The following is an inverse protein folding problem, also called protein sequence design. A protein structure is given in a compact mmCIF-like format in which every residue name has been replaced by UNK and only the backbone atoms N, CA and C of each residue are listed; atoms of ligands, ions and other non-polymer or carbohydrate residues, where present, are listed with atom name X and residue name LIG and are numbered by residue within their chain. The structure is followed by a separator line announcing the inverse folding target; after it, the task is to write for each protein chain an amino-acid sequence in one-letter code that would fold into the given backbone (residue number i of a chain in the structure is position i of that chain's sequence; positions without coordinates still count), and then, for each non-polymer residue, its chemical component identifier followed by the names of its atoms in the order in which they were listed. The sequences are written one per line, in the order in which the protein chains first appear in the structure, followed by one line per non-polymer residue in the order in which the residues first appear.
data_IF_312702646288
#
_entry.id   IF_312702646288
#
_cell.length_a   1.000
_cell.length_b   1.000
_cell.length_c   1.000
_cell.angle_alpha   90.00
_cell.angle_beta   90.00
_cell.angle_gamma   90.00
#
_symmetry.space_group_name_H-M   'P 1'
#
loop_
_entity.id
_entity.type
_entity.pdbx_description
1 polymer ?
#
# COMPACT_ATOMS: atom_id res chain seq x y z
N UNK A 1 27.92 -13.61 7.24
CA UNK A 1 26.61 -13.14 7.26
C UNK A 1 25.91 -12.49 8.75
N UNK A 2 25.46 -11.30 9.25
CA UNK A 2 25.04 -10.99 10.02
C UNK A 2 23.15 -11.52 10.62
N UNK A 3 23.18 -11.55 11.85
CA UNK A 3 21.77 -12.31 11.50
C UNK A 3 20.90 -11.93 12.55
N UNK A 4 19.92 -12.07 13.03
CA UNK A 4 18.62 -10.78 13.56
C UNK A 4 19.57 -10.67 14.77
N UNK A 5 19.75 -11.68 15.89
CA UNK A 5 20.29 -11.28 16.97
C UNK A 5 21.45 -10.01 17.08
N UNK A 6 22.06 -10.70 15.90
CA UNK A 6 23.36 -9.65 15.28
C UNK A 6 23.08 -8.23 15.77
N UNK A 7 21.92 -8.30 14.79
CA UNK A 7 21.43 -6.81 14.12
C UNK A 7 21.09 -6.10 15.44
N UNK A 8 20.19 -6.17 15.91
CA UNK A 8 19.59 -5.99 17.49
C UNK A 8 20.32 -5.04 18.47
N UNK A 9 21.60 -6.58 18.67
CA UNK A 9 22.73 -5.85 19.32
C UNK A 9 23.96 -5.20 19.31
N UNK A 10 23.88 -4.72 17.80
CA UNK A 10 24.89 -3.97 17.69
C UNK A 10 24.74 -2.55 17.66
N UNK A 11 23.91 -1.69 18.27
CA UNK A 11 23.84 -0.87 19.08
C UNK A 11 23.20 -0.30 19.94
N UNK A 12 23.34 0.60 21.08
CA UNK A 12 22.83 0.71 22.29
C UNK A 12 21.15 0.94 21.68
N UNK A 13 20.90 2.18 21.06
CA UNK A 13 19.77 2.17 20.12
C UNK A 13 18.59 1.32 19.79
N UNK A 14 19.15 0.20 18.73
CA UNK A 14 18.62 -1.06 18.23
C UNK A 14 17.93 -1.45 19.48
N UNK A 15 19.19 -1.66 20.41
CA UNK A 15 18.94 -2.93 21.21
C UNK A 15 17.51 -2.52 22.56
N UNK A 16 17.27 -1.06 22.21
CA UNK A 16 16.46 -0.04 23.16
C UNK A 16 15.05 0.02 22.62
N UNK A 17 14.96 -0.01 21.22
CA UNK A 17 14.04 0.09 20.02
C UNK A 17 13.12 -1.68 20.32
N UNK A 18 14.21 -2.56 19.86
CA UNK A 18 13.45 -3.75 20.40
C UNK A 18 13.11 -4.11 21.60
N UNK A 19 13.59 -4.01 22.68
CA UNK A 19 13.05 -4.43 23.88
C UNK A 19 12.10 -3.55 24.36
N UNK A 20 12.02 -1.97 24.16
CA UNK A 20 10.55 -1.30 23.99
C UNK A 20 9.31 -1.71 23.25
N UNK A 21 9.72 -2.27 21.73
CA UNK A 21 8.99 -2.55 21.19
C UNK A 21 8.00 -3.78 21.99
N UNK A 22 8.60 -4.55 22.40
CA UNK A 22 8.51 -6.65 22.62
C UNK A 22 7.67 -6.10 24.60
N UNK A 23 8.12 -5.07 24.76
CA UNK A 23 7.43 -4.42 26.30
C UNK A 23 6.57 -4.11 26.24
N UNK A 24 6.07 -3.36 24.81
CA UNK A 24 4.55 -2.51 24.22
C UNK A 24 3.92 -3.55 23.41
N UNK A 25 4.11 -4.69 23.19
CA UNK A 25 3.59 -6.18 22.59
C UNK A 25 3.14 -5.45 20.80
N UNK A 26 4.42 -4.92 20.02
CA UNK A 26 4.52 -4.59 18.57
C UNK A 26 5.52 -5.11 18.05
N UNK A 27 5.59 -5.42 17.13
CA UNK A 27 7.05 -6.02 16.11
C UNK A 27 7.69 -4.59 15.94
N UNK A 28 9.11 -5.59 16.74
CA UNK A 28 10.21 -4.51 16.54
C UNK A 28 10.52 -3.77 15.19
N UNK A 29 10.46 -4.59 13.99
CA UNK A 29 10.69 -4.37 12.83
C UNK A 29 10.19 -2.95 12.32
N UNK A 30 8.45 -3.40 12.74
CA UNK A 30 7.84 -1.84 11.98
C UNK A 30 8.09 -0.55 13.09
N UNK A 31 8.32 -0.72 14.64
CA UNK A 31 8.01 0.24 15.15
C UNK A 31 9.86 0.50 14.59
N UNK A 32 11.10 -0.15 14.56
CA UNK A 32 12.27 0.68 13.95
C UNK A 32 12.17 1.17 12.71
N UNK A 33 10.82 0.59 11.88
CA UNK A 33 11.27 1.85 10.37
C UNK A 33 10.04 3.15 10.83
N UNK A 34 8.74 2.69 11.41
CA UNK A 34 8.29 3.98 12.18
C UNK A 34 9.08 5.01 12.53
N UNK A 35 10.18 4.40 14.15
CA UNK A 35 10.68 5.09 14.39
C UNK A 35 11.92 6.18 13.48
N UNK A 36 12.68 5.42 12.40
CA UNK A 36 13.19 6.18 11.07
C UNK A 36 12.52 6.81 10.16
N UNK A 37 11.27 6.70 9.87
CA UNK A 37 10.22 7.68 9.17
C UNK A 37 10.17 9.02 10.34
N UNK A 38 10.00 8.77 11.41
CA UNK A 38 10.21 10.40 12.13
C UNK A 38 11.34 10.61 12.71
N UNK A 39 12.18 10.06 13.01
CA UNK A 39 13.46 10.68 12.94
C UNK A 39 14.12 11.27 11.39
N UNK A 40 13.43 11.12 9.72
CA UNK A 40 13.50 11.64 8.69
C UNK A 40 12.53 12.45 8.75
N UNK A 41 11.60 12.79 9.40
CA UNK A 41 10.77 14.41 9.38
C UNK A 41 11.32 15.19 10.45
N UNK A 42 11.89 14.83 11.70
CA UNK A 42 12.64 15.69 12.32
C UNK A 42 13.82 16.80 11.80
N UNK A 43 14.66 15.94 10.96
CA UNK A 43 15.63 15.98 9.81
C UNK A 43 15.41 17.84 9.37
N UNK A 44 16.34 18.47 9.72
CA UNK A 44 16.10 19.50 8.33
C UNK A 44 16.16 19.51 7.01
N UNK A 45 15.26 19.98 6.00
CA UNK A 45 15.21 19.97 4.65
C UNK A 45 17.05 20.04 3.86
N UNK A 46 17.59 20.99 3.98
CA UNK A 46 18.80 20.96 4.07
C UNK A 46 19.94 20.07 4.32
N UNK A 47 19.45 18.64 5.21
CA UNK A 47 20.77 17.99 5.40
C UNK A 47 20.09 17.16 4.55
N UNK A 48 21.24 16.61 3.41
CA UNK A 48 20.99 15.98 2.38
C UNK A 48 22.11 14.80 2.45
N UNK A 49 21.92 13.72 1.65
CA UNK A 49 22.82 12.52 1.14
C UNK A 49 23.99 12.79 0.25
N UNK A 50 25.21 12.68 0.12
CA UNK A 50 26.17 12.77 -0.91
C UNK A 50 25.51 12.34 -2.44
N UNK A 51 25.71 12.77 -3.03
CA UNK A 51 25.65 11.84 -4.62
C UNK A 51 26.15 10.64 -5.12
N UNK A 52 25.85 9.84 -4.07
CA UNK A 52 26.38 8.42 -4.37
C UNK A 52 25.67 7.74 -5.83
N UNK A 53 24.19 8.39 -6.30
CA UNK A 53 23.25 7.29 -6.74
C UNK A 53 23.18 8.89 -7.76
N UNK A 54 23.54 9.18 -9.12
CA UNK A 54 23.37 9.83 -9.67
C UNK A 54 24.18 11.29 -9.90
N UNK A 55 23.84 12.98 -10.10
CA UNK A 55 24.69 14.09 -9.76
C UNK A 55 24.21 14.81 -8.50
N UNK A 56 22.84 14.46 -8.20
CA UNK A 56 22.00 15.22 -7.54
C UNK A 56 22.06 14.92 -5.82
N UNK A 57 22.50 15.54 -5.14
CA UNK A 57 22.15 15.17 -3.63
C UNK A 57 21.13 14.39 -3.15
N UNK A 58 20.88 13.50 -2.47
CA UNK A 58 19.77 12.37 -1.29
C UNK A 58 19.14 13.18 -0.66
N UNK A 59 18.16 13.53 -0.92
CA UNK A 59 16.77 14.15 0.56
C UNK A 59 16.60 12.39 1.35
N UNK A 60 16.05 12.79 2.49
CA UNK A 60 16.31 11.85 3.41
C UNK A 60 14.61 11.03 3.77
N UNK A 61 14.17 11.72 2.69
CA UNK A 61 12.88 11.26 2.60
C UNK A 61 12.55 9.94 2.93
N UNK A 62 11.33 9.47 3.08
CA UNK A 62 11.36 8.19 3.62
C UNK A 62 9.85 7.29 3.30
N UNK A 63 9.63 6.22 2.87
CA UNK A 63 8.12 5.86 2.83
C UNK A 63 8.29 4.32 3.69
N UNK A 64 7.29 4.00 4.67
CA UNK A 64 7.29 2.63 5.27
C UNK A 64 5.18 2.31 5.11
N UNK A 65 5.99 0.52 5.18
CA UNK A 65 4.41 0.37 4.66
C UNK A 65 4.33 -0.58 5.93
N UNK A 66 3.75 -0.81 6.25
CA UNK A 66 3.24 -1.40 7.87
C UNK A 66 1.82 -2.77 7.49
N UNK A 67 2.74 -3.99 7.16
CA UNK A 67 1.65 -5.30 6.51
C UNK A 67 1.36 -5.99 7.58
N UNK A 68 -0.31 -6.15 7.25
CA UNK A 68 -0.97 -6.97 8.02
C UNK A 68 -2.34 -6.91 8.05
N UNK A 69 -3.10 -7.82 8.55
CA UNK A 69 -4.62 -7.82 8.23
C UNK A 69 -5.15 -6.27 9.22
N UNK A 70 -6.52 -5.70 8.70
CA UNK A 70 -7.19 -4.87 9.43
C UNK A 70 -7.28 -5.33 10.99
N UNK A 71 -7.17 -4.66 12.35
CA UNK A 71 -7.24 -4.72 13.70
C UNK A 71 -6.10 -5.44 13.89
N UNK A 72 -5.11 -5.90 13.48
CA UNK A 72 -3.78 -6.22 13.98
C UNK A 72 -3.04 -5.23 14.83
N UNK A 73 -3.30 -4.09 14.70
CA UNK A 73 -2.53 -3.21 15.78
C UNK A 73 -1.56 -2.54 14.78
N UNK A 74 -1.46 -2.41 13.82
CA UNK A 74 -0.88 -0.88 12.76
C UNK A 74 -1.00 0.46 13.42
N UNK A 75 -2.15 0.71 14.15
CA UNK A 75 -2.16 2.05 15.04
C UNK A 75 -1.32 1.98 16.39
N UNK A 76 -1.14 0.88 16.91
CA UNK A 76 -0.58 0.88 18.46
C UNK A 76 1.02 0.58 18.26
N UNK A 77 1.20 0.12 16.72
CA UNK A 77 2.82 0.62 16.70
C UNK A 77 3.24 1.44 16.14
N UNK A 78 2.31 2.23 15.27
CA UNK A 78 2.56 3.85 15.26
C UNK A 78 2.75 4.90 16.66
N UNK A 79 1.83 4.56 16.99
CA UNK A 79 1.68 5.03 18.88
C UNK A 79 2.69 4.56 19.48
N UNK A 80 3.29 3.60 19.24
CA UNK A 80 4.81 3.35 20.10
C UNK A 80 5.56 4.07 19.61
N UNK A 81 5.89 4.20 18.02
CA UNK A 81 7.25 4.65 17.94
C UNK A 81 7.13 6.50 18.11
N UNK A 82 5.24 7.07 18.31
CA UNK A 82 5.80 8.36 18.56
C UNK A 82 6.15 8.05 19.90
N UNK A 83 5.83 7.27 21.01
CA UNK A 83 6.46 7.32 22.32
C UNK A 83 7.79 7.40 22.26
N UNK A 84 8.55 6.67 20.88
CA UNK A 84 9.84 6.88 21.08
C UNK A 84 10.56 8.13 20.60
N UNK A 85 10.12 8.51 19.62
CA UNK A 85 10.57 10.01 19.18
C UNK A 85 9.17 11.01 18.98
N UNK A 86 9.19 11.67 20.20
CA UNK A 86 7.84 12.48 20.07
C UNK A 86 8.20 13.70 19.51
N UNK A 87 9.04 14.16 19.17
CA UNK A 87 9.12 15.92 18.70
C UNK A 87 10.05 15.50 17.49
N UNK A 88 9.09 16.05 17.01
CA UNK A 88 9.40 16.13 15.14
C UNK A 88 9.20 17.67 14.91
N UNK A 89 9.54 18.46 15.57
CA UNK A 89 9.86 20.39 15.15
C UNK A 89 8.78 20.48 14.28
N UNK A 90 7.32 20.64 14.98
CA UNK A 90 6.15 21.29 13.93
C UNK A 90 5.95 20.80 12.45
N UNK A 91 6.36 19.24 12.44
CA UNK A 91 5.61 18.85 11.26
C UNK A 91 4.38 18.39 10.89
N UNK A 92 3.82 18.90 9.80
CA UNK A 92 2.55 18.85 9.65
C UNK A 92 1.77 17.14 9.99
N UNK A 93 0.99 16.99 10.43
CA UNK A 93 0.37 15.49 10.04
C UNK A 93 -1.13 15.29 9.35
N UNK A 94 -0.95 15.00 8.06
CA UNK A 94 -1.99 15.02 6.91
C UNK A 94 -2.39 13.78 6.32
N UNK A 95 -3.24 13.61 5.81
CA UNK A 95 -3.75 12.61 4.65
C UNK A 95 -3.83 13.51 3.18
N UNK A 96 -3.28 13.39 2.40
CA UNK A 96 -3.33 14.02 0.79
C UNK A 96 -4.51 13.49 0.29
N UNK A 97 -5.66 14.29 -0.25
CA UNK A 97 -6.76 14.11 -0.72
C UNK A 97 -6.46 13.86 -2.15
N UNK A 98 -5.00 14.80 -2.99
CA UNK A 98 -4.65 14.66 -4.06
C UNK A 98 -3.09 14.90 -4.79
N UNK A 99 -2.64 14.87 -5.35
CA UNK A 99 -1.49 15.00 -6.10
C UNK A 99 -1.03 16.49 -5.54
N UNK A 100 -1.51 17.25 -5.75
CA UNK A 100 -1.91 18.55 -5.82
C UNK A 100 -1.51 18.96 -4.43
N UNK A 101 -2.36 18.46 -2.91
CA UNK A 101 -2.25 18.62 -1.80
C UNK A 101 -0.78 18.39 -1.36
N UNK A 102 0.01 17.54 -1.81
CA UNK A 102 1.89 17.80 -1.77
C UNK A 102 1.74 18.71 -1.54
N UNK A 103 2.37 19.59 -2.76
CA UNK A 103 2.89 20.85 -2.42
C UNK A 103 2.36 22.03 -1.33
N UNK A 104 0.74 21.81 -1.76
CA UNK A 104 -0.09 22.38 -0.70
C UNK A 104 0.18 22.83 0.72
N UNK A 105 0.90 21.26 1.23
CA UNK A 105 0.96 21.21 2.54
C UNK A 105 2.45 21.72 3.17
N UNK A 106 3.22 22.58 2.10
CA UNK A 106 4.44 23.49 2.45
C UNK A 106 4.64 24.25 2.04
N UNK A 107 3.30 25.14 1.40
CA UNK A 107 3.27 26.61 0.83
C UNK A 107 2.51 27.34 0.68
N UNK A 108 2.08 28.59 1.74
CA UNK A 108 1.17 29.36 1.71
C UNK A 108 1.68 30.82 0.60
N UNK A 109 0.10 31.52 0.72
CA UNK A 109 0.39 32.86 -0.05
C UNK A 109 0.72 34.05 0.72
N UNK A 110 1.56 35.32 0.67
CA UNK A 110 1.47 36.61 1.38
C UNK A 110 1.42 37.47 -0.06
N UNK A 111 1.07 38.67 0.46
CA UNK A 111 1.15 39.62 -0.21
C UNK A 111 2.38 40.31 0.06
N UNK A 112 3.26 40.48 -0.82
CA UNK A 112 4.08 41.66 -0.43
C UNK A 112 4.11 43.07 -1.41
N UNK A 113 4.80 44.05 -0.77
CA UNK A 113 4.61 45.30 -1.96
C UNK A 113 5.77 45.63 -2.45
N UNK A 114 5.41 45.13 -4.03
CA UNK A 114 6.67 45.78 -4.59
C UNK A 114 6.23 46.88 -5.29
N UNK A 115 7.28 48.48 -4.82
CA UNK A 115 6.85 49.24 -5.08
C UNK A 115 5.14 49.79 -5.20
N UNK A 116 4.83 50.08 -5.94
CA UNK A 116 3.49 50.77 -5.59
C UNK A 116 2.37 49.80 -6.26
N UNK A 117 2.59 48.46 -6.09
CA UNK A 117 1.93 47.18 -6.17
C UNK A 117 2.20 46.52 -5.71
N UNK A 118 0.73 45.55 -5.21
CA UNK A 118 0.53 44.62 -4.19
C UNK A 118 1.07 43.15 -5.06
N UNK A 119 1.85 42.14 -4.84
CA UNK A 119 2.14 40.85 -5.40
C UNK A 119 1.61 39.64 -4.93
N UNK A 120 1.49 38.73 -5.29
CA UNK A 120 1.01 38.02 -4.45
C UNK A 120 2.39 36.71 -4.80
N UNK A 121 3.44 36.30 -3.44
CA UNK A 121 4.40 35.53 -3.65
C UNK A 121 3.81 34.49 -2.85
N UNK A 122 4.81 33.10 -3.62
CA UNK A 122 4.32 31.89 -2.54
C UNK A 122 5.31 31.70 -1.62
N UNK A 123 5.45 31.85 -0.44
CA UNK A 123 6.70 31.24 0.85
C UNK A 123 5.86 30.05 1.33
N UNK A 124 7.58 29.51 2.39
CA UNK A 124 7.42 28.20 2.76
C UNK A 124 6.17 28.81 3.97
N UNK A 125 5.24 28.13 4.15
CA UNK A 125 4.43 27.94 5.23
C UNK A 125 4.68 26.88 6.19
N UNK A 126 5.17 25.92 6.34
CA UNK A 126 5.33 24.14 6.85
C UNK A 126 6.95 23.55 5.68
N UNK A 127 8.42 23.31 6.66
CA UNK A 127 9.05 22.73 5.64
C UNK A 127 9.21 20.94 6.09
N UNK A 128 8.26 20.48 7.12
CA UNK A 128 7.86 19.33 7.50
C UNK A 128 6.81 18.88 7.29
N UNK A 129 6.35 17.64 6.61
CA UNK A 129 5.30 16.76 6.48
C UNK A 129 5.52 15.27 6.98
N UNK A 130 4.60 14.87 7.79
CA UNK A 130 4.22 13.54 8.03
C UNK A 130 2.95 12.78 6.92
N UNK A 131 3.12 12.02 6.35
CA UNK A 131 1.79 11.21 6.06
C UNK A 131 1.16 9.84 6.17
N UNK A 132 0.53 10.20 7.81
CA UNK A 132 0.39 8.93 8.47
C UNK A 132 -1.14 8.53 7.66
N UNK A 133 -1.22 7.91 6.90
CA UNK A 133 -2.48 7.03 6.00
C UNK A 133 -2.46 5.59 6.84
N UNK A 134 -3.85 5.65 7.60
CA UNK A 134 -4.16 4.57 8.38
C UNK A 134 -4.22 3.12 7.16
N UNK A 135 -4.74 3.34 5.81
CA UNK A 135 -4.39 2.19 4.94
C UNK A 135 -4.14 2.70 3.72
N UNK A 136 -3.57 2.01 2.96
CA UNK A 136 -2.96 1.99 1.77
C UNK A 136 -4.08 1.91 0.71
N UNK A 137 -5.02 1.94 0.58
CA UNK A 137 -6.66 2.29 -0.21
C UNK A 137 -7.01 3.22 -0.38
N UNK A 138 -6.48 4.35 0.42
CA UNK A 138 -7.09 5.56 0.55
C UNK A 138 -5.99 6.50 -0.98
N UNK A 139 -4.87 5.76 -0.50
CA UNK A 139 -4.10 6.51 -1.96
C UNK A 139 -4.57 5.81 -3.10
N UNK A 140 -4.75 3.88 -2.71
CA UNK A 140 -5.34 3.59 -4.28
C UNK A 140 -6.55 3.92 -4.66
N UNK A 141 -7.41 4.99 -3.57
CA UNK A 141 -8.67 5.33 -4.27
C UNK A 141 -8.30 6.57 -4.72
N UNK A 142 -7.58 7.53 -4.18
CA UNK A 142 -6.92 8.54 -4.98
C UNK A 142 -6.59 8.86 -6.27
N UNK A 143 -5.31 7.75 -6.54
CA UNK A 143 -4.55 7.08 -7.66
C UNK A 143 -5.24 7.30 -8.56
N UNK A 144 -6.26 6.08 -8.71
CA UNK A 144 -7.26 5.78 -10.21
C UNK A 144 -8.31 6.90 -11.16
N UNK A 145 -8.46 7.66 -9.98
CA UNK A 145 -9.32 8.95 -10.66
C UNK A 145 -7.97 9.29 -12.41
N UNK A 146 -8.97 9.38 -13.05
CA UNK A 146 -8.62 10.06 -14.21
C UNK A 146 -8.13 11.51 -14.10
N UNK A 147 -6.40 10.79 -14.32
CA UNK A 147 -5.68 12.43 -14.39
C UNK A 147 -5.23 12.94 -13.01
N UNK A 148 -4.77 11.71 -12.14
CA UNK A 148 -4.57 11.92 -10.75
C UNK A 148 -2.87 12.11 -10.61
N UNK A 149 -2.24 12.61 -10.04
CA UNK A 149 -1.05 13.04 -10.06
C UNK A 149 -0.41 12.49 -8.79
N UNK A 150 -0.89 11.93 -7.82
CA UNK A 150 -0.53 11.26 -6.46
C UNK A 150 0.09 10.78 -6.46
N UNK A 151 0.75 9.42 -7.45
CA UNK A 151 1.57 8.32 -7.66
C UNK A 151 2.94 9.43 -7.63
N UNK A 152 3.34 9.83 -8.99
CA UNK A 152 4.41 10.62 -9.55
C UNK A 152 4.48 11.63 -8.69
N UNK A 153 3.79 12.52 -7.64
CA UNK A 153 4.06 13.36 -6.63
C UNK A 153 4.73 12.80 -5.48
N UNK A 154 4.12 11.98 -5.02
CA UNK A 154 4.88 11.06 -4.20
C UNK A 154 6.45 10.37 -4.81
N UNK A 155 6.62 9.98 -5.73
CA UNK A 155 7.34 9.51 -6.34
C UNK A 155 8.54 10.65 -6.02
N UNK A 156 8.57 11.72 -6.94
CA UNK A 156 9.08 12.98 -6.79
C UNK A 156 9.54 13.46 -5.49
N UNK A 157 8.82 13.48 -4.27
CA UNK A 157 8.62 13.86 -2.74
C UNK A 157 9.25 12.73 -2.39
N UNK A 158 9.85 11.46 -2.05
CA UNK A 158 10.58 10.75 -2.06
C UNK A 158 11.89 11.03 -2.47
N UNK A 159 12.19 11.21 -3.77
CA UNK A 159 13.40 11.97 -4.55
C UNK A 159 14.16 12.94 -3.95
N UNK A 160 13.08 14.10 -3.20
CA UNK A 160 13.03 15.12 -2.83
C UNK A 160 13.68 16.27 -3.86
N UNK A 161 12.36 15.70 -5.04
CA UNK A 161 12.36 16.96 -6.33
C UNK A 161 12.12 17.81 -5.94
N UNK A 162 11.61 18.87 -7.01
CA UNK A 162 10.62 19.79 -7.02
C UNK A 162 9.31 19.40 -6.92
N UNK A 163 8.65 20.20 -6.60
CA UNK A 163 7.13 19.24 -6.10
C UNK A 163 6.22 20.69 -6.89
N UNK A 164 5.26 20.39 -7.62
CA UNK A 164 4.26 21.54 -7.86
C UNK A 164 3.67 20.63 -9.67
N UNK A 165 2.85 21.44 -9.99
CA UNK A 165 2.51 21.67 -11.24
C UNK A 165 2.62 23.09 -12.04
N UNK A 166 3.12 23.51 -13.32
CA UNK A 166 2.81 24.26 -13.77
C UNK A 166 1.26 24.66 -14.55
N UNK A 167 0.20 25.20 -13.82
CA UNK A 167 -1.09 25.61 -14.25
C UNK A 167 -1.18 26.66 -14.91
N UNK A 168 -1.97 27.17 -16.12
CA UNK A 168 -2.42 28.25 -16.79
C UNK A 168 -2.98 29.13 -15.64
N UNK A 169 -3.44 28.89 -14.61
CA UNK A 169 -4.34 29.91 -13.34
C UNK A 169 -2.99 29.76 -12.54
N UNK A 170 -2.23 31.09 -12.38
CA UNK A 170 -1.72 31.56 -11.42
C UNK A 170 -1.94 30.99 -9.97
N UNK A 171 -3.19 31.31 -9.93
CA UNK A 171 -3.48 31.17 -8.44
C UNK A 171 -3.33 29.51 -8.02
N UNK A 172 -3.49 28.86 -9.12
CA UNK A 172 -3.16 27.23 -8.58
C UNK A 172 -1.88 26.98 -8.98
N UNK A 173 -0.94 27.62 -8.80
CA UNK A 173 0.85 27.23 -8.60
C UNK A 173 1.60 27.22 -7.41
N UNK A 174 1.51 26.12 -7.37
CA UNK A 174 2.21 25.66 -5.88
C UNK A 174 3.01 24.66 -6.26
N UNK A 175 4.41 25.44 -6.20
CA UNK A 175 5.86 24.82 -6.71
C UNK A 175 6.37 24.52 -4.93
N UNK A 176 7.24 24.08 -5.04
CA UNK A 176 8.24 23.82 -3.76
C UNK A 176 9.53 23.33 -4.09
N UNK A 177 10.36 23.58 -4.23
CA UNK A 177 11.96 23.45 -4.81
C UNK A 177 12.47 22.27 -3.70
N UNK A 178 13.62 21.87 -4.48
CA UNK A 178 13.97 20.76 -3.96
C UNK A 178 14.99 21.39 -2.54
N UNK A 179 15.14 20.48 -1.69
CA UNK A 179 15.89 20.52 -0.28
C UNK A 179 14.84 21.44 0.34
N UNK A 180 13.85 22.78 -0.06
CA UNK A 180 12.86 23.19 0.61
C UNK A 180 12.05 22.38 1.89
N UNK A 181 11.97 20.86 1.55
CA UNK A 181 10.84 20.31 2.32
C UNK A 181 11.62 19.05 3.09
N UNK A 182 10.64 18.27 4.03
CA UNK A 182 11.04 16.97 4.22
C UNK A 182 9.96 16.66 4.35
N UNK A 183 9.43 14.92 4.08
CA UNK A 183 8.10 14.47 3.49
C UNK A 183 8.70 12.75 4.17
N UNK A 184 7.87 12.74 4.90
CA UNK A 184 7.56 10.69 5.16
C UNK A 184 6.42 10.31 5.22
N UNK A 185 6.44 9.39 4.76
CA UNK A 185 5.27 8.08 4.73
C UNK A 185 5.08 7.12 5.32
N UNK A 186 4.42 7.03 6.60
CA UNK A 186 3.85 5.62 6.74
C UNK A 186 2.27 5.37 6.15
N UNK A 187 2.37 4.11 6.23
CA UNK A 187 0.80 3.43 5.45
C UNK A 187 0.67 1.97 5.91
N UNK A 188 -0.67 1.44 6.73
CA UNK A 188 -0.80 0.50 6.91
C UNK A 188 -1.35 -0.45 5.49
N UNK A 189 -1.15 -1.63 5.24
CA UNK A 189 -1.21 -2.29 4.17
C UNK A 189 -1.56 -3.85 4.43
N UNK A 190 -2.65 -3.90 3.94
CA UNK A 190 -3.46 -5.30 4.37
C UNK A 190 -3.13 -6.23 3.03
N UNK A 191 -2.43 -7.54 3.21
CA UNK A 191 -2.27 -8.39 2.48
C UNK A 191 -3.27 -8.03 0.77
N UNK A 192 -4.47 -7.96 1.45
CA UNK A 192 -5.37 -7.88 -0.06
C UNK A 192 -5.69 -6.71 -1.03
N UNK A 193 -4.66 -5.74 -0.34
CA UNK A 193 -4.62 -4.58 -0.92
C UNK A 193 -3.33 -4.07 -1.25
N UNK A 194 -2.46 -4.92 -1.09
CA UNK A 194 -0.93 -5.09 -1.51
C UNK A 194 -0.82 -4.50 -3.20
N UNK A 195 -1.82 -5.33 -3.86
CA UNK A 195 -1.30 -5.00 -5.26
C UNK A 195 -1.74 -3.49 -5.30
N UNK A 196 -2.25 -2.70 -4.99
CA UNK A 196 -2.60 -0.92 -5.52
C UNK A 196 -1.46 -0.66 -5.35
N UNK A 197 -0.65 -0.89 -4.30
CA UNK A 197 0.88 0.06 -4.46
C UNK A 197 1.90 -1.50 -5.88
N UNK A 198 1.57 -2.70 -5.97
CA UNK A 198 2.21 -3.14 -6.40
C UNK A 198 2.02 -3.20 -8.24
N UNK A 199 0.54 -2.80 -8.05
CA UNK A 199 0.22 -2.60 -9.74
C UNK A 199 0.78 -0.81 -10.13
N UNK A 200 1.61 0.11 -9.35
CA UNK A 200 2.03 0.46 -9.69
C UNK A 200 3.75 0.77 -9.91
N UNK A 201 4.00 -0.73 -9.98
CA UNK A 201 5.66 -0.87 -10.32
C UNK A 201 6.64 -0.03 -11.07
N UNK A 202 5.52 -0.16 -12.38
CA UNK A 202 6.36 0.67 -13.56
C UNK A 202 6.17 2.03 -13.13
N UNK A 203 5.84 2.90 -12.11
CA UNK A 203 5.83 4.08 -11.49
C UNK A 203 7.49 4.21 -10.51
N UNK A 204 7.49 3.11 -9.86
CA UNK A 204 8.93 3.12 -9.31
C UNK A 204 8.30 3.21 -7.64
N UNK A 205 7.18 3.29 -7.28
CA UNK A 205 6.85 3.64 -6.20
C UNK A 205 6.56 2.38 -5.03
N UNK A 206 6.66 0.92 -5.33
CA UNK A 206 6.17 0.16 -4.71
C UNK A 206 8.21 -0.58 -4.06
N UNK A 207 9.19 0.38 -4.93
CA UNK A 207 10.53 0.31 -4.15
C UNK A 207 11.45 1.15 -3.50
N UNK A 208 10.26 1.87 -3.75
CA UNK A 208 10.85 3.12 -2.17
C UNK A 208 10.09 3.03 -0.78
N UNK A 209 9.69 2.03 -0.60
CA UNK A 209 9.18 1.40 0.66
C UNK A 209 10.09 0.66 1.57
N UNK A 210 9.84 1.20 2.30
CA UNK A 210 10.22 -0.03 3.77
C UNK A 210 9.02 -0.86 4.23
N UNK A 211 9.19 -2.66 4.02
CA UNK A 211 8.23 -3.24 4.34
C UNK A 211 8.29 -3.53 5.37
N UNK A 212 7.47 -4.05 6.98
CA UNK A 212 7.74 -4.48 7.88
C UNK A 212 6.19 -5.44 8.01
N UNK A 213 6.30 -6.59 8.73
CA UNK A 213 5.16 -6.97 9.23
C UNK A 213 5.16 -5.79 10.69
N UNK A 214 3.35 -6.21 10.84
CA UNK A 214 3.40 -6.01 12.03
C UNK A 214 2.67 -7.01 13.15
N UNK A 215 3.17 -8.41 12.97
CA UNK A 215 3.68 -9.02 13.79
C UNK A 215 4.85 -9.26 14.27
N UNK A 216 5.22 -9.93 15.33
CA UNK A 216 6.16 -10.73 15.58
C UNK A 216 5.74 -12.25 15.98
N UNK A 217 6.56 -13.22 15.54
CA UNK A 217 6.51 -14.50 15.36
C UNK A 217 6.94 -15.07 16.58
N UNK A 218 8.28 -14.28 17.00
CA UNK A 218 9.21 -14.66 18.44
C UNK A 218 8.93 -13.55 19.81
N UNK A 219 7.49 -12.93 19.56
CA UNK A 219 6.70 -12.27 20.76
C UNK A 219 6.57 -13.26 21.69
N UNK A 220 7.38 -13.01 23.28
CA UNK A 220 7.56 -13.66 24.78
C UNK A 220 5.59 -13.62 24.58
N UNK A 221 5.31 -14.37 25.26
CA UNK A 221 3.52 -14.11 25.71
C UNK A 221 3.49 -13.64 27.05
N UNK A 222 4.15 -12.99 27.88
CA UNK A 222 4.27 -12.02 28.75
C UNK A 222 5.70 -11.11 28.50
N UNK A 223 4.57 -9.55 28.27
CA UNK A 223 5.68 -8.55 27.85
C UNK A 223 6.94 -8.36 28.93
N UNK A 224 8.08 -8.03 28.28
CA UNK A 224 8.86 -8.20 29.50
C UNK A 224 9.14 -6.57 29.80
N UNK A 225 9.89 -6.07 30.90
CA UNK A 225 9.48 -4.90 31.57
C UNK A 225 9.94 -3.86 30.51
N UNK A 226 9.80 -2.49 30.18
CA UNK A 226 10.01 -1.70 29.25
C UNK A 226 11.15 -1.38 29.61
N UNK A 227 12.40 -1.35 29.15
CA UNK A 227 13.62 -0.39 29.64
C UNK A 227 13.42 0.96 29.69
N UNK A 228 14.61 0.97 30.84
CA UNK A 228 14.40 2.63 31.75
C UNK A 228 14.87 3.72 30.91
N UNK A 229 14.74 4.29 30.85
CA UNK A 229 15.01 5.50 30.23
C UNK A 229 14.19 5.86 28.90
N UNK A 230 14.78 6.64 27.74
CA UNK A 230 14.49 7.15 26.87
C UNK A 230 15.29 7.11 25.61
N UNK A 231 14.72 6.84 24.43
CA UNK A 231 15.74 6.06 23.23
C UNK A 231 16.97 6.59 23.18
N UNK A 232 17.73 6.25 23.74
CA UNK A 232 19.39 6.55 23.30
C UNK A 232 20.15 5.79 22.36
N UNK A 233 21.46 7.17 22.16
CA UNK A 233 21.74 7.95 22.01
C UNK A 233 20.72 9.10 21.17
N UNK A 234 19.71 9.05 20.46
CA UNK A 234 19.18 9.74 19.49
C UNK A 234 18.55 10.81 20.33
N UNK A 235 18.96 12.22 20.19
CA UNK A 235 18.32 13.39 20.61
C UNK A 235 18.00 14.32 19.27
N UNK A 236 16.86 14.54 19.51
CA UNK A 236 16.31 15.82 18.55
C UNK A 236 17.02 17.13 18.91
N UNK A 237 17.72 17.70 19.53
CA UNK A 237 18.27 18.84 19.98
C UNK A 237 20.00 18.69 19.45
N UNK A 238 20.39 17.66 19.03
CA UNK A 238 21.58 17.34 18.19
C UNK A 238 21.34 17.44 16.60
N UNK A 239 20.19 17.07 16.19
CA UNK A 239 20.32 17.61 14.83
C UNK A 239 20.11 18.86 14.73
N UNK A 240 20.94 19.54 13.29
CA UNK A 240 21.02 20.74 12.35
C UNK A 240 19.98 21.44 12.58
N UNK A 241 20.11 22.80 13.45
CA UNK A 241 18.95 23.91 13.35
C UNK A 241 18.27 24.12 12.11
N UNK A 242 17.12 24.37 12.47
CA UNK A 242 16.22 24.76 10.97
C UNK A 242 17.36 26.05 10.48
N UNK A 243 16.57 26.14 8.82
CA UNK A 243 16.68 27.63 8.53
C UNK A 243 16.30 28.50 8.94
N UNK A 244 16.60 29.96 8.61
CA UNK A 244 16.34 31.18 9.29
C UNK A 244 15.07 31.43 8.03
N UNK A 245 13.89 31.45 8.00
CA UNK A 245 12.83 31.84 7.32
C UNK A 245 12.97 32.37 6.38
N UNK A 246 13.45 33.21 6.46
CA UNK A 246 13.76 34.42 5.19
C UNK A 246 14.47 33.78 4.24
N UNK A 247 14.91 32.90 4.59
CA UNK A 247 16.59 32.22 3.69
C UNK A 247 15.69 30.62 2.90
N UNK A 248 13.95 30.36 3.58
CA UNK A 248 13.32 29.36 3.59
C UNK A 248 12.28 30.07 2.39
N UNK A 249 11.99 31.23 2.64
CA UNK A 249 10.94 32.25 1.44
C UNK A 249 11.50 32.48 0.02
N UNK A 250 13.29 33.14 0.41
CA UNK A 250 14.39 33.41 -0.65
C UNK A 250 13.92 32.08 -1.61
N UNK A 251 14.39 30.57 -1.14
CA UNK A 251 13.99 29.56 -2.11
C UNK A 251 13.09 29.11 -2.47
N UNK A 252 11.61 29.41 -2.10
CA UNK A 252 10.32 29.14 -2.52
C UNK A 252 9.94 30.04 -3.86
N UNK A 253 10.39 31.52 -3.20
CA UNK A 253 10.32 32.60 -4.61
C UNK A 253 10.89 32.32 -5.59
N UNK A 254 12.19 32.02 -5.28
CA UNK A 254 13.24 31.23 -6.51
C UNK A 254 12.90 30.11 -7.67
N UNK A 255 12.36 29.06 -6.47
CA UNK A 255 11.72 27.57 -7.43
C UNK A 255 12.79 27.28 -7.97
N UNK A 256 12.26 26.45 -9.00
CA UNK A 256 13.10 25.63 -9.69
C UNK A 256 14.48 26.16 -10.57
N UNK A 257 13.86 27.20 -10.37
CA UNK A 257 15.19 28.24 -11.56
C UNK A 257 16.80 28.55 -10.60
N UNK A 258 16.10 28.13 -9.16
CA UNK A 258 17.35 28.74 -8.43
C UNK A 258 18.43 27.03 -8.27
N UNK A 259 19.00 27.23 -9.49
CA UNK A 259 20.54 26.28 -9.32
C UNK A 259 21.56 26.71 -7.99
N UNK A 260 21.07 25.77 -7.25
CA UNK A 260 22.22 25.92 -5.77
C UNK A 260 23.14 25.61 -5.81
N UNK A 261 23.83 24.76 -7.30
CA UNK A 261 25.05 23.84 -7.63
C UNK A 261 25.69 24.96 -8.31
N UNK A 262 25.61 25.61 -8.87
CA UNK A 262 26.58 26.90 -9.95
C UNK A 262 27.17 27.67 -9.47
N UNK A 263 27.08 28.62 -8.55
CA UNK A 263 27.60 29.67 -8.26
C UNK A 263 28.27 29.50 -6.95
N UNK A 264 28.93 28.73 -5.96
CA UNK A 264 29.50 28.93 -4.81
C UNK A 264 29.11 29.68 -3.81
N UNK A 265 28.41 30.85 -4.19
CA UNK A 265 27.36 31.73 -3.48
C UNK A 265 25.81 31.01 -2.73
N UNK A 266 25.63 30.23 -2.45
CA UNK A 266 24.26 30.01 -2.35
C UNK A 266 24.01 30.50 -0.94
N UNK A 267 23.25 31.11 -0.74
CA UNK A 267 22.15 31.75 0.32
C UNK A 267 21.87 30.51 0.50
N UNK A 268 21.53 29.52 0.58
CA UNK A 268 20.99 28.15 0.96
C UNK A 268 21.86 27.24 1.39
N UNK A 269 22.80 27.65 2.41
CA UNK A 269 23.88 26.04 2.72
C UNK A 269 23.19 24.49 2.99
N UNK A 270 23.39 23.73 2.20
CA UNK A 270 23.14 22.37 1.94
C UNK A 270 24.15 21.74 3.75
N UNK A 271 23.61 21.04 4.05
CA UNK A 271 24.58 20.39 5.00
C UNK A 271 24.35 18.75 4.20
N UNK A 272 25.61 18.84 3.96
CA UNK A 272 26.05 17.30 3.23
C UNK A 272 26.40 16.27 3.91
N UNK A 273 25.94 15.19 4.46
CA UNK A 273 26.32 13.63 5.40
C UNK A 273 27.56 13.37 4.80
N UNK A 274 28.30 13.12 5.61
CA UNK A 274 29.97 12.25 5.29
C UNK A 274 29.26 10.81 4.98
N UNK A 275 29.74 9.97 4.32
CA UNK A 275 29.98 8.35 4.14
C UNK A 275 30.83 7.92 3.91
N UNK A 276 31.00 6.55 4.24
CA UNK A 276 32.45 5.53 4.48
C UNK A 276 32.51 5.04 3.05
N UNK A 277 34.05 5.36 2.64
CA UNK A 277 34.48 5.00 1.18
C UNK A 277 33.74 3.83 0.51
N UNK A 278 33.57 2.54 1.27
CA UNK A 278 32.48 1.36 0.81
C UNK A 278 31.35 1.61 0.21
N UNK A 279 30.49 2.78 0.67
CA UNK A 279 29.66 3.45 0.04
C UNK A 279 29.57 4.23 -1.39
N UNK A 280 30.26 4.68 -1.76
CA UNK A 280 31.27 5.37 -2.94
C UNK A 280 31.31 3.92 -3.60
N UNK A 281 31.99 3.09 -3.21
CA UNK A 281 32.37 2.19 -4.21
C UNK A 281 31.05 1.07 -4.67
N UNK A 282 30.38 0.86 -3.83
CA UNK A 282 28.71 -0.05 -3.93
C UNK A 282 27.98 1.03 -4.45
N UNK A 283 28.06 1.97 -4.40
CA UNK A 283 27.04 2.54 -5.91
C UNK A 283 27.62 2.44 -6.99
N UNK A 284 28.68 2.80 -7.14
CA UNK A 284 29.90 2.78 -8.18
C UNK A 284 29.64 1.47 -9.06
N UNK A 285 29.64 0.31 -8.10
CA UNK A 285 29.59 -1.14 -8.66
C UNK A 285 28.26 -1.08 -9.25
N UNK A 286 27.47 -0.80 -8.11
CA UNK A 286 26.05 -1.02 -9.06
C UNK A 286 25.61 -0.17 -9.99
N UNK A 287 25.69 1.18 -10.44
CA UNK A 287 25.87 1.58 -11.63
C UNK A 287 26.28 1.00 -12.76
N UNK A 288 27.32 0.86 -12.20
CA UNK A 288 28.43 -0.34 -13.24
C UNK A 288 27.52 -1.40 -14.10
N UNK A 289 26.81 -2.26 -13.11
CA UNK A 289 26.00 -3.32 -13.15
C UNK A 289 24.90 -2.71 -14.09
N UNK A 290 24.43 -1.63 -13.87
CA UNK A 290 22.81 -1.26 -14.31
C UNK A 290 23.52 -1.07 -15.97
N UNK A 291 24.27 0.11 -16.38
CA UNK A 291 25.14 0.22 -17.44
C UNK A 291 25.13 -0.85 -18.04
N UNK A 292 25.17 -1.94 -17.70
CA UNK A 292 25.93 -3.50 -18.56
C UNK A 292 24.95 -4.03 -18.20
N UNK A 293 23.52 -3.84 -18.27
CA UNK A 293 22.03 -4.45 -18.58
C UNK A 293 22.02 -5.75 -17.77
N UNK A 294 22.69 -6.15 -16.51
CA UNK A 294 22.52 -6.32 -15.89
C UNK A 294 21.31 -6.34 -14.46
N UNK A 295 20.03 -6.77 -14.84
CA UNK A 295 19.05 -6.34 -14.34
C UNK A 295 18.88 -7.19 -12.79
N UNK A 296 18.99 -6.21 -11.54
CA UNK A 296 18.58 -6.91 -10.42
C UNK A 296 16.78 -7.23 -10.29
N UNK A 297 16.03 -7.49 -9.52
CA UNK A 297 14.35 -7.76 -9.69
C UNK A 297 14.07 -6.00 -9.64
N UNK A 298 13.32 -6.01 -10.82
CA UNK A 298 12.56 -4.29 -10.76
C UNK A 298 11.85 -3.57 -9.30
N UNK A 299 11.87 -4.53 -8.43
CA UNK A 299 11.26 -4.33 -7.25
C UNK A 299 12.41 -3.65 -6.03
N UNK A 300 14.22 -4.01 -6.83
CA UNK A 300 15.04 -3.21 -5.85
C UNK A 300 15.54 -2.33 -6.85
N UNK A 301 14.94 -1.78 -7.59
CA UNK A 301 15.77 -0.79 -8.65
C UNK A 301 16.17 0.76 -7.48
N UNK A 302 15.86 0.77 -6.28
CA UNK A 302 16.20 1.87 -5.81
C UNK A 302 16.27 1.42 -4.41
N UNK A 303 17.21 0.15 -4.40
CA UNK A 303 17.73 -0.81 -3.29
C UNK A 303 18.67 0.50 -2.72
N UNK A 304 19.75 1.15 -3.71
CA UNK A 304 20.83 1.97 -3.07
C UNK A 304 20.24 3.37 -2.52
N UNK A 305 19.54 4.07 -3.45
CA UNK A 305 19.33 4.80 -2.46
C UNK A 305 18.44 5.20 -1.36
N UNK A 306 17.41 3.76 -1.36
CA UNK A 306 16.91 3.59 0.09
C UNK A 306 17.69 2.67 1.25
N UNK A 307 19.32 2.60 0.73
CA UNK A 307 19.87 2.16 1.78
C UNK A 307 20.73 2.97 1.98
N UNK A 308 21.24 4.39 1.32
CA UNK A 308 22.09 5.61 1.50
C UNK A 308 20.79 5.67 2.55
N UNK A 309 19.39 6.25 2.45
CA UNK A 309 18.75 7.09 3.41
C UNK A 309 18.76 6.26 4.95
N UNK A 310 18.69 4.94 4.33
CA UNK A 310 18.57 4.07 5.78
C UNK A 310 19.74 4.35 6.74
N UNK A 311 20.86 4.13 6.18
CA UNK A 311 22.55 4.16 6.87
C UNK A 311 22.41 6.01 7.37
N UNK A 312 21.85 6.96 6.84
CA UNK A 312 21.62 8.19 7.13
C UNK A 312 20.78 8.61 8.79
N UNK A 313 19.65 7.88 8.49
CA UNK A 313 18.73 7.51 9.84
C UNK A 313 19.14 6.84 10.83
N UNK A 314 19.97 5.40 10.61
CA UNK A 314 19.93 4.78 11.51
C UNK A 314 21.84 5.85 11.99
N UNK A 315 22.31 6.15 11.07
CA UNK A 315 23.65 7.30 11.94
C UNK A 315 23.06 8.28 13.07
N UNK A 316 21.84 8.52 12.40
CA UNK A 316 20.92 9.95 13.40
C UNK A 316 20.98 9.18 14.86
N UNK A 317 20.19 7.90 14.33
CA UNK A 317 19.54 7.02 15.96
C UNK A 317 21.15 6.92 16.69
N UNK A 318 22.23 6.06 15.98
CA UNK A 318 22.94 6.06 16.62
C UNK A 318 24.33 6.87 17.73
N UNK A 319 24.61 8.18 16.78
CA UNK A 319 25.63 8.77 17.19
C UNK A 319 25.03 10.46 17.28
N UNK A 320 24.59 10.61 18.54
CA UNK A 320 24.14 11.73 18.71
C UNK A 320 25.11 13.06 18.76
N UNK A 321 26.29 13.20 19.18
CA UNK A 321 27.21 14.14 19.03
C UNK A 321 28.10 14.02 17.55
N UNK A 322 27.75 13.24 16.39
CA UNK A 322 28.15 13.04 15.41
C UNK A 322 26.85 12.64 14.34
N UNK A 323 25.74 13.19 14.43
CA UNK A 323 24.69 12.61 13.57
C UNK A 323 24.73 12.56 12.05
N UNK A 324 25.44 13.89 11.82
CA UNK A 324 25.83 13.80 9.89
C UNK A 324 26.99 13.10 9.15
N UNK A 325 27.39 11.84 9.87
CA UNK A 325 28.41 11.11 9.80
C UNK A 325 27.95 9.55 9.50
N UNK A 326 27.89 8.61 8.51
CA UNK A 326 27.39 7.36 8.73
C UNK A 326 28.83 6.91 8.59
N UNK A 327 28.60 5.81 9.45
CA UNK A 327 30.17 4.64 9.50
C UNK A 327 30.07 3.46 9.32
N UNK A 328 30.65 2.94 8.50
CA UNK A 328 30.69 1.67 7.97
C UNK A 328 29.91 0.37 8.51
N UNK A 329 29.66 0.80 10.22
CA UNK A 329 28.59 -0.09 10.95
C UNK A 329 27.26 0.26 10.27
N UNK A 330 26.96 1.81 10.64
CA UNK A 330 25.70 1.89 9.40
C UNK A 330 25.38 1.83 8.24
N UNK A 331 26.19 1.52 7.11
CA UNK A 331 26.02 1.31 6.10
C UNK A 331 25.70 -0.37 6.15
N UNK A 332 26.44 -1.22 6.50
CA UNK A 332 26.33 -2.73 6.65
C UNK A 332 24.99 -2.86 7.84
N UNK A 333 24.99 -2.04 8.81
CA UNK A 333 23.18 -2.20 9.06
C UNK A 333 22.06 -1.81 8.69
N UNK A 334 21.96 -0.86 7.37
CA UNK A 334 21.04 0.36 5.99
C UNK A 334 20.99 -1.21 5.36
N UNK A 335 21.93 -2.24 4.54
CA UNK A 335 22.25 -3.35 4.26
C UNK A 335 20.98 -4.36 4.77
N UNK A 336 21.70 -5.07 5.72
CA UNK A 336 20.30 -5.79 6.32
C UNK A 336 18.89 -5.45 6.03
N UNK A 337 18.81 -3.84 6.97
CA UNK A 337 17.18 -3.81 7.04
C UNK A 337 16.70 -3.30 5.73
N UNK A 338 17.71 -2.97 4.47
CA UNK A 338 16.96 -3.19 3.25
C UNK A 338 16.40 -4.76 3.12
N UNK A 339 17.41 -5.50 3.22
CA UNK A 339 17.45 -7.01 2.95
C UNK A 339 16.34 -7.76 3.61
N UNK A 340 15.88 -7.45 5.15
CA UNK A 340 14.73 -7.53 6.05
C UNK A 340 13.41 -7.30 5.08
N UNK A 341 13.49 -5.90 4.73
CA UNK A 341 12.41 -5.51 4.43
C UNK A 341 12.08 -5.61 2.64
N UNK A 342 12.56 -6.34 2.30
CA UNK A 342 12.83 -7.34 0.81
C UNK A 342 12.02 -8.44 0.96
N UNK A 343 12.52 -8.97 2.06
CA UNK A 343 12.08 -10.57 2.62
C UNK A 343 10.57 -10.39 3.19
N UNK A 344 10.14 -9.20 3.96
CA UNK A 344 8.81 -9.24 3.99
C UNK A 344 7.64 -8.64 3.34
N UNK A 345 8.20 -8.21 1.92
CA UNK A 345 7.47 -8.19 0.86
C UNK A 345 7.11 -8.54 0.05
N UNK A 346 8.12 -9.88 0.12
CA UNK A 346 7.87 -11.19 -0.63
C UNK A 346 7.39 -12.08 -0.18
N UNK A 347 7.23 -12.35 1.15
CA UNK A 347 6.06 -12.83 2.05
C UNK A 347 4.72 -12.09 2.03
N UNK A 348 4.63 -11.13 1.68
CA UNK A 348 3.40 -10.71 2.15
C UNK A 348 2.68 -10.65 0.42
N UNK A 349 3.56 -10.66 -0.99
CA UNK A 349 3.26 -11.01 -2.38
C UNK A 349 3.16 -12.28 -1.88
N UNK A 350 3.70 -13.16 -1.03
CA UNK A 350 2.79 -14.81 -1.48
C UNK A 350 1.59 -14.77 -0.83
N UNK A 351 1.17 -14.33 0.24
CA UNK A 351 0.20 -14.09 1.17
C UNK A 351 -1.33 -13.35 0.19
N UNK A 352 -0.66 -12.24 -0.63
CA UNK A 352 -1.89 -11.70 -1.35
C UNK A 352 -2.14 -12.64 -2.58
N UNK A 353 -1.42 -13.55 -2.38
CA UNK A 353 -1.52 -14.40 -4.05
C UNK A 353 -2.72 -15.47 -3.73
N UNK A 354 -2.38 -16.10 -2.47
CA UNK A 354 -3.23 -16.83 -1.59
C UNK A 354 -4.31 -16.63 -1.37
N UNK A 355 -4.86 -15.68 -1.12
CA UNK A 355 -6.09 -15.28 -0.71
C UNK A 355 -6.63 -14.75 -2.09
N UNK A 356 -6.33 -14.28 -3.15
CA UNK A 356 -6.95 -14.07 -4.01
C UNK A 356 -7.17 -14.91 -4.68
N UNK A 357 -6.44 -16.63 -4.77
CA UNK A 357 -6.77 -17.70 -5.08
C UNK A 357 -7.68 -18.57 -4.39
N UNK A 358 -7.40 -18.50 -3.06
CA UNK A 358 -9.09 -18.67 -2.20
C UNK A 358 -10.11 -17.80 -2.65
N UNK A 359 -10.34 -16.46 -2.60
CA UNK A 359 -11.34 -15.68 -3.24
C UNK A 359 -11.94 -16.12 -4.59
N UNK A 360 -11.33 -16.22 -4.84
CA UNK A 360 -11.72 -16.48 -6.92
C UNK A 360 -12.13 -18.42 -6.10
N UNK A 361 -11.79 -19.32 -5.53
CA UNK A 361 -12.10 -20.56 -5.69
C UNK A 361 -13.63 -20.47 -4.85
N UNK A 362 -13.47 -19.84 -3.55
CA UNK A 362 -15.43 -19.49 -3.73
C UNK A 362 -16.01 -18.83 -4.20
N UNK A 363 -15.67 -18.12 -4.77
CA UNK A 363 -16.53 -17.45 -5.74
C UNK A 363 -17.16 -18.21 -6.75
N UNK A 364 -16.04 -19.32 -7.59
CA UNK A 364 -16.52 -20.31 -8.41
C UNK A 364 -17.74 -21.21 -7.70
N UNK A 365 -17.27 -21.86 -7.03
CA UNK A 365 -17.88 -21.92 -5.97
C UNK A 365 -19.83 -22.17 -5.46
N UNK A 366 -19.74 -20.98 -4.85
CA UNK A 366 -20.77 -20.16 -4.64
C UNK A 366 -21.47 -19.35 -6.15
N UNK A 367 -21.38 -19.50 -7.18
CA UNK A 367 -21.57 -19.52 -8.60
C UNK A 367 -22.25 -20.97 -9.14
N UNK A 368 -21.44 -21.62 -9.10
CA UNK A 368 -21.90 -22.95 -9.25
C UNK A 368 -22.98 -23.92 -8.58
N UNK A 369 -23.15 -23.75 -7.38
CA UNK A 369 -24.22 -23.99 -6.15
C UNK A 369 -25.71 -23.09 -6.84
N UNK A 370 -25.36 -21.62 -6.74
CA UNK A 370 -26.01 -21.00 -7.66
C UNK A 370 -27.10 -21.12 -8.65
N UNK A 371 -26.09 -21.95 -9.14
CA UNK A 371 -26.69 -22.74 -11.16
C UNK A 371 -27.53 -23.73 -10.73
N UNK A 372 -26.64 -24.61 -9.73
CA UNK A 372 -27.39 -25.68 -9.60
C UNK A 372 -28.86 -25.72 -8.96
N UNK A 373 -28.75 -24.61 -8.21
CA UNK A 373 -30.20 -24.46 -7.34
C UNK A 373 -31.38 -23.83 -8.31
N UNK A 374 -30.73 -22.85 -9.56
CA UNK A 374 -31.87 -22.33 -10.42
C UNK A 374 -31.94 -23.67 -10.81
N UNK A 375 -31.56 -24.22 -11.61
CA UNK A 375 -31.39 -25.34 -12.62
C UNK A 375 -32.82 -26.33 -12.20
N UNK A 376 -32.92 -26.67 -10.24
CA UNK A 376 -33.59 -27.62 -9.22
C UNK A 376 -35.26 -26.63 -9.48
N UNK A 377 -34.87 -25.32 -9.22
CA UNK A 377 -36.08 -24.64 -9.51
C UNK A 377 -36.81 -24.95 -10.66
N UNK A 378 -36.18 -24.58 -11.75
CA UNK A 378 -36.37 -24.67 -13.07
C UNK A 378 -36.98 -26.36 -13.48
N UNK A 379 -36.53 -26.94 -12.73
CA UNK A 379 -36.86 -28.86 -12.79
C UNK A 379 -38.39 -28.65 -12.12
N UNK A 380 -38.38 -28.29 -10.80
CA UNK A 380 -39.44 -28.20 -10.11
C UNK A 380 -40.81 -27.39 -10.51
N UNK A 381 -40.55 -26.21 -11.33
CA UNK A 381 -41.40 -25.73 -12.11
C UNK A 381 -42.06 -26.15 -13.42
N UNK A 382 -41.05 -27.07 -14.34
CA UNK A 382 -41.96 -27.51 -14.94
C UNK A 382 -42.65 -28.76 -14.92
N UNK A 383 -42.56 -29.98 -13.64
CA UNK A 383 -42.90 -30.57 -13.12
C UNK A 383 -44.24 -30.44 -12.73
N UNK A 384 -44.48 -28.87 -11.91
CA UNK A 384 -45.82 -28.42 -11.54
C UNK A 384 -46.43 -27.82 -12.87
N UNK A 385 -46.14 -27.19 -13.86
CA UNK A 385 -46.80 -27.15 -14.90
C UNK A 385 -47.28 -28.13 -15.84
N UNK A 386 -46.30 -29.62 -15.86
CA UNK A 386 -46.79 -30.75 -16.32
C UNK A 386 -48.53 -31.27 -15.99
N UNK A 387 -48.36 -31.43 -14.05
CA UNK A 387 -49.15 -32.04 -13.77
C UNK A 387 -50.43 -30.55 -13.89
N UNK A 388 -50.39 -29.66 -13.80
CA UNK A 388 -51.42 -28.47 -14.17
C UNK A 388 -52.22 -28.80 -14.89
N UNK A 389 -51.39 -29.04 -16.24
CA UNK A 389 -51.93 -28.99 -18.04
C UNK A 389 -53.12 -30.07 -17.48
N UNK A 390 -52.29 -31.58 -16.94
CA UNK A 390 -52.88 -32.76 -17.09
C UNK A 390 -54.02 -32.49 -16.36
N UNK A 391 -54.13 -32.36 -15.15
CA UNK A 391 -55.23 -31.82 -14.41
C UNK A 391 -56.49 -31.01 -15.39
N UNK A 392 -55.72 -30.07 -16.24
CA UNK A 392 -56.96 -29.29 -16.78
C UNK A 392 -57.16 -29.72 -18.48
N UNK A 393 -56.55 -30.43 -18.74
CA UNK A 393 -56.70 -31.13 -20.34
C UNK A 393 -56.97 -32.89 -20.32
N UNK A 394 -56.72 -33.10 -19.56
CA UNK A 394 -57.36 -35.21 -19.56
C UNK A 394 -58.16 -35.14 -18.10
N UNK A 395 -58.98 -34.71 -18.24
CA UNK A 395 -60.48 -35.00 -16.89
C UNK A 395 -60.56 -36.45 -16.67
N UNK A 396 -60.43 -36.96 -17.78
CA UNK A 396 -60.84 -38.18 -17.99
C UNK A 396 -59.80 -39.96 -18.09
N UNK A 397 -58.74 -39.13 -17.58
CA UNK A 397 -57.98 -40.31 -17.58
C UNK A 397 -57.27 -40.77 -18.98
N UNK A 398 -57.38 -40.50 -20.14
CA UNK A 398 -57.55 -41.10 -21.61
C UNK A 398 -56.13 -40.73 -21.75
N UNK A 399 -55.12 -39.82 -21.12
CA UNK A 399 -53.73 -39.55 -21.19
C UNK A 399 -53.65 -39.14 -22.38
N UNK A 400 -52.49 -37.97 -22.13
CA UNK A 400 -52.10 -36.82 -23.66
C UNK A 400 -51.09 -37.05 -23.48
N UNK A 401 -50.61 -36.99 -25.28
CA UNK A 401 -49.26 -37.82 -25.79
C UNK A 401 -47.84 -36.60 -25.39
N UNK A 402 -47.01 -36.98 -25.13
CA UNK A 402 -45.85 -36.32 -24.28
C UNK A 402 -45.26 -34.90 -25.26
N UNK A 403 -45.30 -35.19 -26.43
CA UNK A 403 -44.48 -33.85 -27.60
C UNK A 403 -46.07 -33.05 -27.36
N UNK A 404 -47.31 -33.08 -27.34
CA UNK A 404 -48.14 -32.24 -26.29
C UNK A 404 -48.03 -31.98 -25.46
N UNK A 405 -47.60 -32.10 -24.67
CA UNK A 405 -47.26 -31.62 -23.19
C UNK A 405 -46.66 -30.86 -23.41
N UNK A 406 -45.05 -31.23 -23.63
CA UNK A 406 -44.44 -30.35 -24.41
C UNK A 406 -44.32 -29.17 -25.27
N UNK A 407 -45.29 -29.08 -26.07
CA UNK A 407 -45.78 -28.11 -27.01
C UNK A 407 -46.51 -26.95 -26.25
N UNK A 408 -47.17 -27.05 -24.71
CA UNK A 408 -48.30 -26.71 -24.13
C UNK A 408 -47.18 -26.03 -23.39
N UNK A 409 -45.94 -26.41 -22.91
CA UNK A 409 -45.01 -25.89 -21.88
C UNK A 409 -44.52 -24.69 -22.48
N UNK A 410 -44.47 -24.40 -23.80
CA UNK A 410 -44.03 -23.49 -24.42
C UNK A 410 -42.33 -23.40 -24.38
N UNK A 411 -41.66 -22.09 -23.82
CA UNK A 411 -40.23 -21.65 -23.41
C UNK A 411 -39.44 -22.94 -22.50
N UNK A 412 -40.66 -23.61 -21.62
CA UNK A 412 -39.91 -24.66 -20.81
C UNK A 412 -40.09 -26.31 -21.62
N UNK A 413 -40.49 -25.64 -22.62
CA UNK A 413 -40.66 -27.09 -23.40
C UNK A 413 -39.36 -28.53 -23.44
N UNK A 414 -38.15 -27.59 -23.71
CA UNK A 414 -37.20 -28.46 -23.61
C UNK A 414 -36.93 -29.77 -22.31
N UNK A 415 -37.69 -29.10 -21.26
CA UNK A 415 -37.49 -29.73 -19.48
C UNK A 415 -38.87 -30.72 -19.28
N UNK A 416 -39.63 -30.43 -20.71
CA UNK A 416 -40.87 -31.17 -20.69
C UNK A 416 -40.31 -32.69 -20.08
N UNK A 417 -40.03 -33.84 -20.86
CA UNK A 417 -39.42 -34.94 -20.69
C UNK A 417 -38.99 -35.63 -19.66
N UNK A 418 -38.03 -34.12 -19.29
CA UNK A 418 -37.35 -35.08 -17.88
C UNK A 418 -38.15 -34.75 -17.01
N UNK A 419 -38.99 -33.64 -16.83
CA UNK A 419 -40.27 -33.65 -15.65
C UNK A 419 -41.33 -34.49 -16.23
N UNK A 420 -41.61 -35.31 -16.58
CA UNK A 420 -42.73 -36.51 -16.97
C UNK A 420 -41.68 -37.40 -16.16
N UNK A 421 -40.77 -37.72 -16.80
CA UNK A 421 -39.64 -39.27 -16.45
C UNK A 421 -39.64 -38.92 -15.00
N UNK A 422 -39.28 -37.89 -14.29
CA UNK A 422 -39.05 -37.56 -12.99
C UNK A 422 -40.26 -37.84 -12.08
N UNK A 423 -41.32 -36.91 -12.41
CA UNK A 423 -43.02 -37.54 -12.16
C UNK A 423 -43.42 -39.01 -12.61
N UNK A 424 -43.29 -39.42 -13.29
CA UNK A 424 -43.06 -41.16 -13.51
C UNK A 424 -42.73 -41.88 -12.59
N UNK A 425 -41.30 -41.89 -12.08
CA UNK A 425 -40.41 -42.53 -11.15
C UNK A 425 -40.54 -41.99 -9.88
N UNK A 426 -41.30 -40.77 -9.40
CA UNK A 426 -42.05 -40.57 -8.26
C UNK A 426 -43.62 -40.71 -7.93
N UNK A 427 -44.13 -41.63 -8.76
CA UNK A 427 -45.78 -42.08 -8.92
C UNK A 427 -46.28 -41.46 -8.56
N UNK A 428 -46.16 -39.83 -9.33
CA UNK A 428 -47.28 -38.73 -9.82
C UNK A 428 -47.91 -38.86 -10.83
N UNK A 429 -47.27 -39.40 -11.87
CA UNK A 429 -48.09 -39.79 -13.29
C UNK A 429 -47.77 -41.49 -13.47
N UNK A 430 -48.71 -41.73 -14.24
CA UNK A 430 -49.26 -42.49 -14.45
C UNK A 430 -48.79 -42.87 -16.24
N UNK A 431 -48.42 -43.74 -16.87
CA UNK A 431 -48.92 -44.20 -18.34
C UNK A 431 -50.01 -44.74 -18.76
N UNK A 432 -50.68 -44.15 -19.79
CA UNK A 432 -51.69 -45.73 -20.46
C UNK A 432 -51.07 -46.37 -21.06
N UNK A 433 -49.94 -45.92 -21.90
CA UNK A 433 -49.19 -47.02 -23.03
C UNK A 433 -47.78 -47.83 -22.13
N UNK A 434 -47.88 -49.35 -22.83
CA UNK A 434 -46.73 -49.70 -21.80
C UNK A 434 -45.48 -49.60 -22.58
N UNK A 435 -45.25 -49.25 -23.45
CA UNK A 435 -44.08 -49.35 -24.50
C UNK A 435 -44.05 -48.09 -25.33
N UNK A 436 -42.70 -47.37 -25.48
CA UNK A 436 -42.41 -46.28 -26.35
C UNK A 436 -41.83 -45.17 -25.68
N UNK A 437 -41.38 -44.17 -26.55
CA UNK A 437 -40.64 -42.99 -25.80
C UNK A 437 -41.57 -41.89 -25.43
N UNK A 438 -40.88 -41.12 -24.39
CA UNK A 438 -41.84 -40.48 -23.71
C UNK A 438 -42.31 -39.05 -24.19
N UNK A 439 -41.95 -38.97 -25.83
CA UNK A 439 -42.95 -37.75 -26.50
C UNK A 439 -44.06 -38.75 -27.35
N UNK A 440 -44.23 -40.07 -27.01
CA UNK A 440 -45.02 -40.83 -27.84
C UNK A 440 -46.03 -41.12 -26.76
N UNK A 441 -45.76 -41.27 -25.87
CA UNK A 441 -46.41 -42.24 -24.48
C UNK A 441 -47.46 -41.26 -24.20
N UNK A 442 -48.73 -42.24 -23.68
CA UNK A 442 -49.56 -41.06 -23.14
C UNK A 442 -49.69 -41.18 -21.71
N UNK A 443 -49.55 -39.65 -21.05
CA UNK A 443 -49.32 -39.36 -19.64
C UNK A 443 -50.57 -38.80 -19.23
N UNK A 444 -51.00 -39.89 -17.82
CA UNK A 444 -52.21 -39.33 -17.02
C UNK A 444 -51.74 -38.99 -15.48
N UNK A 445 -52.66 -38.00 -14.78
CA UNK A 445 -52.83 -38.27 -13.72
C UNK A 445 -52.86 -39.73 -12.82
N UNK A 446 -52.65 -40.33 -11.98
CA UNK A 446 -52.78 -41.76 -11.35
C UNK A 446 -54.31 -41.56 -10.65
N UNK A 447 -55.50 -42.74 -10.71
CA UNK A 447 -56.83 -42.82 -10.35
C UNK A 447 -56.56 -43.19 -9.66
N UNK A 448 -57.14 -42.43 -8.02
CA UNK A 448 -57.35 -42.96 -6.53
C UNK A 448 -56.29 -42.54 -6.25
N UNK A 449 -55.47 -41.74 -5.97
CA UNK A 449 -54.47 -41.04 -5.09
C UNK A 449 -55.47 -39.09 -4.91
N UNK A 450 -55.14 -39.22 -3.16
CA UNK A 450 -55.87 -37.61 -2.83
C UNK A 450 -54.78 -36.97 -3.74
N UNK A 451 -55.18 -35.67 -4.02
CA UNK A 451 -53.59 -34.14 -4.43
C UNK A 451 -53.64 -34.19 -2.99
N UNK A 452 -52.32 -34.44 -2.61
CA UNK A 452 -51.35 -33.18 -1.06
C UNK A 452 -50.98 -32.23 -1.46
#
# INVERSE_FOLDING_TARGET
MMDEQQFWNSTPSLRYVFDYARAKQVAPWATLFVVLARISVAVPPHVVTPSLVGSEYGSLNIFVGILGPSGMGKGLTTGVAHSLVPDIRKAMTAQPASGESIPAMFTTRKIQDEGDRQIQVVVCANCRALLDIPEIAVLGGNSKRQGSILIPMLTSAWSGEDLGCFTKNEANRYTVPRYGYRLSLITGVQPSNLGMILDESGTGLPQRFLFAPVTDSEAPEEPPQAPLGSILPFDVAALPTDMMASALDTLYQAGSRYDMMDHGETSYPLKVMEYPPIAYAEARRVRADTLHGKVSDPLDAHRIGLKTKVAALLAMLNHPNDPLKVVELDWTLADYVCEKSTRFRAEAIQQAKEIKRTRKAEAIALDDDARAEADKQKAESAKTRVLNYLAKHDPKHEGIKGYRIRQALGRKGPMAYDAIEALYSEGRLDTVDQEGETSFRRWTLPVGKPSV
#
